data_IF_392617416667
#
_entry.id   IF_392617416667
#
_cell.length_a   1.000
_cell.length_b   1.000
_cell.length_c   1.000
_cell.angle_alpha   90.00
_cell.angle_beta   90.00
_cell.angle_gamma   90.00
#
_symmetry.space_group_name_H-M   'P 1'
#
loop_
_entity.id
_entity.type
_entity.pdbx_description
1 polymer ?
#
# COMPACT_ATOMS: atom_id res chain seq x y z
N UNK A 1 2.28 -19.89 13.56
CA UNK A 1 2.89 -20.37 12.17
C UNK A 1 2.78 -18.73 11.32
N UNK A 2 3.99 -18.80 10.66
CA UNK A 2 4.54 -17.80 9.48
C UNK A 2 3.60 -17.77 7.81
N UNK A 3 3.19 -17.10 7.67
CA UNK A 3 2.82 -17.02 6.41
C UNK A 3 3.59 -16.44 5.51
N UNK A 4 3.94 -16.75 4.48
CA UNK A 4 4.74 -16.33 2.97
C UNK A 4 4.51 -14.97 2.80
N UNK A 5 4.52 -13.74 2.73
CA UNK A 5 4.90 -12.59 1.93
C UNK A 5 5.51 -12.36 0.77
N UNK A 6 4.92 -11.88 0.02
CA UNK A 6 5.90 -11.82 -1.77
C UNK A 6 7.35 -10.71 -1.60
N UNK A 7 6.94 -10.00 -0.41
CA UNK A 7 8.26 -8.93 -0.26
C UNK A 7 9.14 -9.62 0.61
N UNK A 8 8.43 -11.07 1.00
CA UNK A 8 10.16 -11.71 1.71
C UNK A 8 11.06 -12.17 1.08
N UNK A 9 10.88 -12.60 -0.23
CA UNK A 9 11.58 -12.73 -1.21
C UNK A 9 12.84 -12.16 -1.58
N UNK A 10 11.65 -10.60 -1.67
CA UNK A 10 12.86 -9.51 -2.39
C UNK A 10 13.83 -9.11 -0.79
N UNK A 11 13.30 -8.70 0.47
CA UNK A 11 13.97 -9.09 1.51
C UNK A 11 15.04 -9.95 1.84
N UNK A 12 14.65 -10.99 1.75
CA UNK A 12 15.79 -11.85 1.60
C UNK A 12 17.07 -11.84 0.85
N UNK A 13 17.20 -11.86 -0.49
CA UNK A 13 17.91 -11.20 -1.36
C UNK A 13 18.65 -10.07 -0.87
N UNK A 14 18.03 -9.09 -0.26
CA UNK A 14 18.98 -7.81 0.22
C UNK A 14 19.63 -8.29 1.71
N UNK A 15 19.56 -9.46 2.00
CA UNK A 15 20.34 -9.91 3.32
C UNK A 15 21.98 -10.06 2.82
N UNK A 16 22.37 -10.29 1.85
CA UNK A 16 23.90 -10.10 1.69
C UNK A 16 24.54 -8.76 0.96
N UNK A 17 24.11 -7.84 0.91
CA UNK A 17 23.92 -6.80 0.54
C UNK A 17 24.87 -5.63 1.56
N UNK A 18 25.55 -4.51 1.45
CA UNK A 18 26.04 -3.76 2.36
C UNK A 18 24.74 -2.71 3.23
N UNK A 19 23.94 -2.52 2.26
CA UNK A 19 22.65 -1.43 2.60
C UNK A 19 22.05 -1.43 3.93
N UNK A 20 21.66 -0.65 4.59
CA UNK A 20 21.05 -0.60 5.15
C UNK A 20 19.33 -0.85 4.95
N UNK A 21 18.65 -2.06 5.47
CA UNK A 21 17.50 -2.26 5.23
C UNK A 21 16.18 -1.32 5.79
N UNK A 22 15.31 -0.81 5.33
CA UNK A 22 14.33 -0.15 6.50
C UNK A 22 12.91 -0.44 5.47
N UNK A 23 12.31 -0.97 7.13
CA UNK A 23 11.17 -1.35 6.33
C UNK A 23 9.66 -0.51 7.18
N UNK A 24 9.32 0.29 5.85
CA UNK A 24 8.31 1.40 6.53
C UNK A 24 6.73 0.92 6.09
N UNK A 25 5.54 1.29 6.47
CA UNK A 25 4.15 1.11 6.16
C UNK A 25 3.30 1.42 7.22
N UNK A 26 2.01 1.40 7.32
CA UNK A 26 0.97 1.14 8.67
C UNK A 26 0.84 0.68 9.56
N UNK A 27 0.29 0.93 10.58
CA UNK A 27 0.26 -0.50 11.77
C UNK A 27 -0.02 -1.60 11.01
N UNK A 28 0.27 -3.14 12.34
CA UNK A 28 -0.10 -4.20 12.37
C UNK A 28 -0.34 -4.68 10.67
N UNK A 29 0.78 -4.12 9.75
CA UNK A 29 0.72 -4.85 8.31
C UNK A 29 1.80 -5.95 8.62
N UNK A 30 2.29 -6.66 9.37
CA UNK A 30 3.21 -7.29 9.34
C UNK A 30 4.65 -7.35 9.63
N UNK A 31 5.32 -5.76 9.43
CA UNK A 31 6.16 -5.55 9.63
C UNK A 31 7.44 -6.26 10.82
N UNK A 32 7.30 -6.11 11.54
CA UNK A 32 7.89 -7.21 12.74
C UNK A 32 7.56 -8.81 12.65
N UNK A 33 7.02 -9.21 12.00
CA UNK A 33 6.72 -10.08 11.81
C UNK A 33 7.69 -10.59 10.78
N UNK A 34 7.74 -10.07 9.49
CA UNK A 34 8.43 -9.72 8.63
C UNK A 34 10.21 -9.91 9.05
N UNK A 35 10.48 -8.85 10.07
CA UNK A 35 11.25 -9.01 10.78
C UNK A 35 12.33 -10.09 11.79
N UNK A 36 11.25 -10.75 11.85
CA UNK A 36 11.47 -11.79 12.70
C UNK A 36 11.77 -12.79 12.41
N UNK A 37 10.92 -13.28 11.07
CA UNK A 37 11.42 -14.11 10.00
C UNK A 37 12.94 -14.19 9.37
N UNK A 38 12.90 -12.89 9.05
CA UNK A 38 14.84 -12.65 8.35
C UNK A 38 15.22 -12.59 9.47
N UNK A 39 15.56 -12.32 10.73
CA UNK A 39 16.27 -12.78 12.09
C UNK A 39 16.40 -14.32 12.15
N UNK A 40 15.21 -14.82 12.05
CA UNK A 40 15.47 -16.72 12.43
C UNK A 40 16.08 -17.03 10.87
N UNK A 41 15.87 -16.48 9.92
CA UNK A 41 16.53 -17.40 8.97
C UNK A 41 18.13 -16.83 8.87
N UNK A 42 18.27 -15.62 9.43
CA UNK A 42 20.42 -15.37 9.71
C UNK A 42 20.71 -16.15 11.13
N UNK A 43 19.77 -16.11 11.80
CA UNK A 43 20.35 -16.11 13.24
C UNK A 43 20.96 -17.79 13.48
N UNK A 44 19.97 -18.89 12.71
CA UNK A 44 20.57 -20.06 12.25
C UNK A 44 21.97 -20.05 11.72
N UNK A 45 22.34 -19.48 10.66
CA UNK A 45 23.86 -19.32 9.97
C UNK A 45 24.45 -18.60 10.63
N UNK A 46 24.41 -17.23 11.07
CA UNK A 46 25.63 -16.52 11.55
C UNK A 46 25.18 -15.60 12.86
N UNK A 47 25.49 -15.01 13.72
CA UNK A 47 25.49 -14.23 15.00
C UNK A 47 24.20 -13.09 14.85
N UNK A 48 23.29 -12.81 15.00
CA UNK A 48 22.71 -11.64 15.10
C UNK A 48 21.72 -10.88 15.85
N UNK A 49 21.15 -9.72 16.25
CA UNK A 49 20.73 -9.54 17.33
C UNK A 49 19.01 -9.18 17.10
N UNK A 50 18.07 -8.86 18.11
CA UNK A 50 17.14 -8.08 17.67
C UNK A 50 16.75 -7.37 18.63
N UNK A 51 16.55 -6.55 18.60
CA UNK A 51 16.05 -5.10 19.37
C UNK A 51 15.05 -4.57 19.14
N UNK A 52 14.09 -4.08 19.45
CA UNK A 52 13.00 -3.29 19.88
C UNK A 52 13.00 -2.35 20.61
N UNK A 53 12.63 -1.11 20.02
CA UNK A 53 12.92 0.38 20.70
C UNK A 53 11.50 0.47 21.15
N UNK A 54 10.48 -0.46 21.22
CA UNK A 54 9.00 0.18 21.65
C UNK A 54 9.29 -0.44 23.69
N UNK A 55 10.62 -1.47 23.81
CA UNK A 55 10.94 -1.39 25.21
C UNK A 55 12.02 -0.57 25.82
N UNK A 56 11.52 0.16 26.64
CA UNK A 56 11.76 1.27 27.75
C UNK A 56 13.64 1.15 27.68
N UNK A 57 14.17 -0.10 28.26
CA UNK A 57 15.10 -0.45 28.06
C UNK A 57 16.24 -0.35 27.39
N UNK A 58 15.74 -0.06 26.33
CA UNK A 58 16.41 -0.29 24.94
C UNK A 58 16.41 0.90 23.91
N UNK A 59 15.77 1.94 24.83
CA UNK A 59 16.01 3.41 24.03
C UNK A 59 16.96 3.96 24.46
N UNK A 60 17.69 3.94 25.41
CA UNK A 60 18.55 4.13 26.39
C UNK A 60 20.29 3.65 25.14
N UNK A 61 19.81 2.91 24.46
CA UNK A 61 20.64 1.75 23.50
C UNK A 61 20.74 2.74 21.93
N UNK A 62 20.44 3.50 21.83
CA UNK A 62 19.59 4.25 20.76
C UNK A 62 20.04 5.95 20.90
N UNK A 63 20.73 6.17 21.89
CA UNK A 63 21.22 7.69 22.92
C UNK A 63 22.32 7.92 22.34
N UNK A 64 23.71 7.28 22.06
CA UNK A 64 25.34 7.40 21.08
C UNK A 64 25.40 6.30 20.57
N UNK A 65 26.54 6.27 19.73
CA UNK A 65 27.03 5.57 18.99
C UNK A 65 28.11 4.47 20.04
N UNK A 66 28.33 5.07 21.00
CA UNK A 66 29.23 3.78 22.19
C UNK A 66 28.18 3.50 22.94
N UNK A 67 27.41 3.89 23.33
CA UNK A 67 26.05 2.76 24.05
C UNK A 67 25.66 1.74 22.80
N UNK A 68 25.33 1.99 21.89
CA UNK A 68 25.11 1.05 20.66
C UNK A 68 26.10 0.01 20.25
N UNK A 69 27.59 0.76 20.06
CA UNK A 69 28.54 -1.03 20.05
C UNK A 69 28.62 -1.47 21.25
N UNK A 70 28.59 -0.82 22.31
CA UNK A 70 28.67 -1.18 23.23
C UNK A 70 27.66 -3.24 23.50
N UNK A 71 26.40 -2.19 23.51
CA UNK A 71 25.43 -3.29 23.12
C UNK A 71 26.05 -4.17 22.24
N UNK A 72 26.17 -3.94 21.27
CA UNK A 72 26.42 -5.02 20.41
C UNK A 72 27.74 -6.29 20.56
N UNK A 73 28.57 -5.30 20.83
CA UNK A 73 29.74 -5.90 22.15
C UNK A 73 29.59 -7.43 22.72
N UNK A 74 28.52 -6.86 23.85
CA UNK A 74 27.73 -7.55 24.36
C UNK A 74 27.03 -8.86 24.26
N UNK A 75 26.71 -8.92 23.13
CA UNK A 75 25.55 -9.39 22.16
C UNK A 75 26.56 -10.18 21.52
N UNK A 76 27.80 -10.41 21.61
CA UNK A 76 28.44 -11.03 20.74
C UNK A 76 29.34 -10.47 19.12
N UNK A 77 29.53 -9.16 18.96
CA UNK A 77 29.62 -8.50 17.94
C UNK A 77 31.14 -8.68 18.27
N UNK A 78 32.10 -8.93 17.43
CA UNK A 78 33.47 -8.11 17.55
C UNK A 78 33.98 -7.61 15.70
N UNK A 79 35.22 -7.30 15.49
CA UNK A 79 35.32 -6.50 14.17
C UNK A 79 35.60 -8.00 13.30
N UNK A 80 36.74 -9.03 13.71
CA UNK A 80 36.82 -9.89 13.33
C UNK A 80 35.50 -11.29 12.82
N UNK A 81 34.51 -10.72 12.79
CA UNK A 81 32.96 -11.74 12.03
C UNK A 81 33.14 -11.15 11.13
N UNK A 82 33.12 -12.06 10.02
CA UNK A 82 33.18 -11.52 8.63
C UNK A 82 31.49 -11.42 8.66
N UNK A 83 30.27 -11.38 9.54
CA UNK A 83 29.02 -10.48 9.18
C UNK A 83 28.27 -10.40 10.52
N UNK A 84 28.00 -9.86 11.21
CA UNK A 84 27.00 -9.37 12.24
C UNK A 84 26.27 -8.29 11.93
N UNK A 85 24.39 -9.01 11.88
CA UNK A 85 23.45 -8.57 11.72
C UNK A 85 22.29 -7.93 12.75
N UNK A 86 21.92 -6.85 12.59
CA UNK A 86 21.56 -6.53 13.62
C UNK A 86 19.91 -5.94 12.81
N UNK A 87 18.77 -5.80 14.17
CA UNK A 87 17.09 -6.35 13.42
C UNK A 87 16.95 -5.49 14.62
N UNK A 88 16.22 -4.10 14.28
CA UNK A 88 16.16 -3.28 15.08
C UNK A 88 14.36 -2.82 14.45
N UNK A 89 13.69 -2.91 15.35
CA UNK A 89 11.64 -3.03 14.96
C UNK A 89 11.26 -1.58 15.92
N UNK A 90 10.69 -0.75 15.27
CA UNK A 90 10.45 0.42 15.71
C UNK A 90 11.13 1.30 16.05
N UNK A 91 12.32 1.53 15.13
CA UNK A 91 13.55 2.23 15.47
C UNK A 91 13.29 3.93 15.48
N UNK A 92 11.93 4.19 15.19
CA UNK A 92 11.26 6.15 15.39
C UNK A 92 11.57 6.00 16.94
N UNK A 93 11.20 5.61 17.96
CA UNK A 93 11.20 5.28 19.40
C UNK A 93 12.99 5.89 19.84
N UNK A 94 14.26 5.95 18.73
CA UNK A 94 15.13 6.55 19.47
C UNK A 94 15.33 7.61 18.26
N UNK A 95 15.16 9.02 18.40
CA UNK A 95 15.05 9.78 17.64
C UNK A 95 16.66 10.17 16.79
N UNK A 96 17.59 9.97 17.81
CA UNK A 96 19.54 9.79 17.79
C UNK A 96 20.15 8.30 16.41
N UNK A 97 18.84 7.79 16.52
CA UNK A 97 19.45 6.36 16.03
C UNK A 97 19.38 6.76 14.43
N UNK A 98 19.23 7.29 13.42
CA UNK A 98 19.33 7.34 12.05
C UNK A 98 21.05 8.05 11.80
N UNK A 99 21.04 8.75 12.93
CA UNK A 99 22.65 9.27 12.85
C UNK A 99 23.55 8.19 13.37
N UNK A 100 23.33 7.34 14.08
CA UNK A 100 23.99 5.99 14.40
C UNK A 100 24.43 5.28 13.73
N UNK A 101 22.91 4.25 13.07
CA UNK A 101 23.24 3.84 11.69
C UNK A 101 24.00 4.66 10.36
N UNK A 102 23.92 6.34 10.49
CA UNK A 102 24.82 6.39 9.76
C UNK A 102 26.28 6.36 9.92
N UNK A 103 26.91 6.14 11.18
CA UNK A 103 28.26 5.83 11.33
C UNK A 103 28.78 4.53 11.65
N UNK A 104 27.57 3.92 12.09
CA UNK A 104 27.69 2.52 11.13
C UNK A 104 27.55 2.30 10.35
N UNK A 105 26.80 2.12 8.78
CA UNK A 105 27.47 2.39 7.58
C UNK A 105 28.61 2.66 6.92
N UNK A 106 28.97 3.87 7.50
CA UNK A 106 30.25 4.45 7.20
C UNK A 106 31.52 3.73 7.73
N UNK A 107 31.43 3.01 8.56
CA UNK A 107 32.88 2.91 9.92
C UNK A 107 32.88 0.99 10.05
N UNK A 108 31.60 0.74 10.13
CA UNK A 108 31.66 -0.84 10.67
C UNK A 108 31.29 -2.08 9.37
N UNK A 109 31.57 -2.15 8.40
CA UNK A 109 31.37 -2.37 7.23
C UNK A 109 30.95 -3.95 7.67
N UNK A 110 31.54 -4.72 7.98
CA UNK A 110 31.03 -5.78 8.79
C UNK A 110 29.51 -5.84 9.65
N UNK A 111 28.79 -5.19 10.26
CA UNK A 111 27.20 -4.63 9.91
C UNK A 111 26.24 -4.73 9.00
N UNK A 112 25.40 -5.31 9.02
CA UNK A 112 24.47 -5.58 8.40
C UNK A 112 22.95 -5.28 8.99
N UNK A 113 22.69 -3.77 8.79
CA UNK A 113 21.47 -3.65 9.69
C UNK A 113 20.16 -3.93 8.75
N UNK A 114 18.92 -4.39 9.76
CA UNK A 114 17.57 -4.34 9.10
C UNK A 114 17.01 -3.27 10.11
N UNK A 115 16.10 -2.28 9.97
CA UNK A 115 15.58 -1.44 10.82
C UNK A 115 13.74 -1.40 10.48
N UNK A 116 12.71 -1.47 11.18
CA UNK A 116 11.41 -1.36 10.81
C UNK A 116 10.99 -0.12 11.79
N UNK A 117 9.91 0.37 10.93
CA UNK A 117 9.58 1.54 11.95
C UNK A 117 7.86 2.26 11.48
N UNK A 118 7.18 2.49 12.40
CA UNK A 118 5.97 3.57 11.44
C UNK A 118 6.36 4.71 10.68
N UNK A 119 5.57 5.04 9.87
CA UNK A 119 5.62 6.00 8.72
C UNK A 119 5.33 7.36 9.24
N UNK A 120 6.02 7.81 10.30
CA UNK A 120 5.72 9.30 10.58
C UNK A 120 6.45 10.52 9.57
N UNK A 121 6.54 11.20 9.43
CA UNK A 121 6.99 12.23 8.44
C UNK A 121 8.19 12.68 8.83
N UNK A 122 8.14 12.89 10.37
CA UNK A 122 9.36 13.39 11.03
C UNK A 122 10.25 12.09 10.58
N UNK A 123 10.06 10.45 10.16
CA UNK A 123 11.11 9.49 10.55
C UNK A 123 11.67 9.44 8.82
N UNK A 124 10.37 10.05 7.76
CA UNK A 124 11.52 9.94 6.52
C UNK A 124 11.59 10.80 6.22
N UNK A 125 12.00 11.89 6.59
CA UNK A 125 12.83 13.10 6.56
C UNK A 125 14.12 12.82 7.03
N UNK A 126 14.07 12.52 8.44
CA UNK A 126 15.45 12.05 8.62
C UNK A 126 16.47 10.60 8.09
N UNK A 127 15.17 9.82 8.40
CA UNK A 127 16.31 8.52 6.86
C UNK A 127 16.17 9.15 5.71
N UNK A 128 15.79 10.07 5.11
CA UNK A 128 16.03 10.95 3.88
C UNK A 128 17.37 11.51 3.58
N UNK A 129 17.70 12.16 4.47
CA UNK A 129 18.62 13.75 5.28
C UNK A 129 19.97 12.44 5.64
N UNK A 130 19.45 11.79 6.86
CA UNK A 130 20.78 11.05 7.49
C UNK A 130 21.60 9.66 6.57
N UNK A 131 20.36 8.78 5.58
CA UNK A 131 20.76 7.68 5.46
C UNK A 131 20.77 7.56 3.70
N UNK A 132 21.30 8.86 2.84
CA UNK A 132 20.86 9.38 1.80
C UNK A 132 22.03 8.29 1.03
N UNK A 133 22.06 7.90 -0.15
CA UNK A 133 22.42 6.44 -0.86
C UNK A 133 22.94 5.21 0.46
N UNK A 134 22.51 5.39 1.33
CA UNK A 134 23.14 4.11 2.70
C UNK A 134 22.46 3.06 2.88
N UNK A 135 20.96 3.37 2.14
CA UNK A 135 19.77 2.80 2.19
C UNK A 135 18.88 2.01 1.07
N UNK A 136 17.64 1.04 1.82
CA UNK A 136 16.69 0.73 0.65
C UNK A 136 15.45 0.85 1.44
N UNK A 137 14.67 1.51 1.11
CA UNK A 137 12.91 1.19 1.66
C UNK A 137 12.43 0.51 0.99
N UNK A 138 11.70 0.01 1.63
CA UNK A 138 10.50 -1.41 1.85
C UNK A 138 9.41 -0.78 2.05
N UNK A 139 8.39 -0.16 1.06
CA UNK A 139 7.26 -0.14 1.60
C UNK A 139 6.62 -1.48 2.30
N UNK A 140 5.96 -1.51 3.20
CA UNK A 140 4.93 -3.36 3.36
C UNK A 140 3.31 -2.21 3.89
N UNK A 141 2.90 -3.35 2.95
CA UNK A 141 1.38 -2.82 2.58
C UNK A 141 0.64 -3.68 3.28
N UNK A 142 -0.77 -3.57 3.52
CA UNK A 142 -2.10 -4.44 3.64
C UNK A 142 -1.75 -5.64 2.51
N UNK A 143 -2.19 -7.10 2.71
CA UNK A 143 -2.01 -8.63 2.01
C UNK A 143 -3.29 -7.09 0.92
N UNK A 144 -2.59 -8.29 -0.39
CA UNK A 144 -2.87 -8.00 -1.78
C UNK A 144 -4.16 -9.28 -2.03
N UNK A 145 -4.73 -9.44 -2.63
CA UNK A 145 -5.70 -10.43 -3.27
C UNK A 145 -5.02 -12.09 -3.17
N UNK A 146 -3.52 -11.36 -4.11
CA UNK A 146 -3.11 -13.14 -4.05
C UNK A 146 -2.47 -13.68 -2.47
N UNK A 147 -1.92 -12.55 -2.28
CA UNK A 147 -1.20 -12.65 -0.02
C UNK A 147 -2.81 -13.44 0.36
N UNK A 148 -3.75 -13.03 0.23
CA UNK A 148 -4.98 -13.27 1.12
C UNK A 148 -5.14 -14.45 0.13
N UNK A 149 -5.62 -15.01 -0.37
CA UNK A 149 -5.44 -16.17 -0.57
C UNK A 149 -4.47 -17.25 -0.06
N UNK A 150 -3.27 -16.96 -0.13
CA UNK A 150 -2.04 -17.55 0.81
C UNK A 150 -2.16 -18.09 2.19
N UNK A 151 -3.10 -16.74 2.86
CA UNK A 151 -3.46 -16.45 4.20
C UNK A 151 -4.57 -17.35 4.15
N UNK A 152 -5.74 -17.62 3.46
CA UNK A 152 -6.41 -18.29 3.39
C UNK A 152 -6.36 -20.11 3.62
N UNK A 153 -5.11 -20.42 3.09
CA UNK A 153 -4.99 -21.62 2.74
C UNK A 153 -5.65 -22.52 1.97
N UNK A 154 -6.10 -21.10 0.92
CA UNK A 154 -7.11 -22.30 0.28
C UNK A 154 -6.63 -22.89 -1.23
N UNK A 155 -6.08 -23.73 -1.28
CA UNK A 155 -5.64 -24.42 -2.54
C UNK A 155 -6.17 -24.17 -3.85
N UNK A 156 -7.84 -24.67 -3.46
CA UNK A 156 -8.78 -24.76 -4.85
C UNK A 156 -8.78 -23.27 -5.42
N UNK A 157 -9.24 -22.53 -4.79
CA UNK A 157 -9.37 -21.03 -5.25
C UNK A 157 -7.89 -19.86 -5.50
N UNK A 158 -7.14 -20.34 -4.90
CA UNK A 158 -5.35 -19.72 -4.93
C UNK A 158 -5.13 -20.86 -6.99
N UNK A 159 -5.87 -22.23 -7.08
CA UNK A 159 -5.19 -23.05 -8.35
C UNK A 159 -6.42 -22.46 -9.29
N UNK A 160 -7.63 -21.90 -9.11
CA UNK A 160 -8.54 -20.76 -9.84
C UNK A 160 -7.97 -19.91 -10.44
N UNK A 161 -7.44 -18.88 -9.23
CA UNK A 161 -7.03 -17.48 -9.65
C UNK A 161 -5.92 -17.53 -10.45
N UNK A 162 -4.95 -18.57 -10.18
CA UNK A 162 -3.89 -18.60 -10.97
C UNK A 162 -3.88 -18.90 -12.46
N UNK A 163 -5.09 -19.76 -12.66
CA UNK A 163 -5.68 -20.09 -14.24
C UNK A 163 -6.47 -19.01 -15.13
N UNK A 164 -7.19 -18.41 -14.15
CA UNK A 164 -7.66 -17.37 -14.81
C UNK A 164 -7.13 -16.45 -16.05
N UNK A 165 -5.81 -16.22 -15.95
CA UNK A 165 -5.59 -15.75 -16.76
C UNK A 165 -5.45 -16.70 -17.94
N UNK A 166 -5.56 -17.98 -18.58
CA UNK A 166 -5.33 -18.67 -19.21
C UNK A 166 -6.73 -18.92 -19.88
N UNK A 167 -7.72 -18.37 -19.40
CA UNK A 167 -9.35 -18.53 -20.05
C UNK A 167 -9.26 -17.48 -20.87
N UNK A 168 -9.62 -17.69 -22.08
CA UNK A 168 -10.27 -17.19 -22.92
C UNK A 168 -11.55 -16.70 -23.65
N UNK A 169 -12.09 -16.35 -23.62
CA UNK A 169 -13.64 -16.06 -23.69
C UNK A 169 -14.42 -15.20 -23.05
N UNK A 170 -15.65 -14.43 -23.87
CA UNK A 170 -16.32 -13.31 -23.47
C UNK A 170 -16.90 -13.13 -21.91
N UNK A 171 -17.36 -14.92 -21.26
CA UNK A 171 -17.71 -14.52 -19.59
C UNK A 171 -17.13 -15.39 -18.92
N UNK A 172 -16.62 -15.19 -18.49
CA UNK A 172 -15.58 -16.05 -17.35
C UNK A 172 -16.40 -16.62 -16.11
N UNK A 173 -17.22 -18.05 -15.84
CA UNK A 173 -17.73 -18.09 -14.30
C UNK A 173 -16.86 -18.15 -13.58
N UNK A 174 -16.51 -16.76 -12.49
CA UNK A 174 -15.84 -17.14 -10.97
C UNK A 174 -16.44 -18.55 -10.57
N UNK A 175 -15.42 -19.45 -9.72
CA UNK A 175 -16.38 -20.08 -9.03
C UNK A 175 -16.64 -19.50 -7.33
N UNK A 176 -17.84 -20.18 -7.24
CA UNK A 176 -18.66 -19.33 -6.08
C UNK A 176 -17.70 -18.98 -5.16
N UNK A 177 -17.11 -20.02 -4.50
CA UNK A 177 -15.99 -20.01 -3.93
C UNK A 177 -14.53 -18.53 -3.88
N UNK A 178 -14.60 -18.49 -4.82
CA UNK A 178 -13.55 -17.51 -5.11
C UNK A 178 -14.47 -16.32 -4.93
N UNK A 179 -15.62 -16.29 -5.29
CA UNK A 179 -16.53 -14.85 -5.76
C UNK A 179 -16.52 -14.43 -4.06
N UNK A 180 -17.02 -15.24 -3.12
CA UNK A 180 -17.03 -15.26 -1.90
C UNK A 180 -15.65 -14.64 -1.21
N UNK A 181 -14.90 -15.29 -1.49
CA UNK A 181 -13.26 -15.23 -0.75
C UNK A 181 -13.05 -13.45 -1.44
N UNK A 182 -13.35 -13.09 -2.78
CA UNK A 182 -13.21 -12.15 -2.95
C UNK A 182 -14.22 -10.99 -2.44
N UNK A 183 -15.55 -11.21 -2.49
CA UNK A 183 -16.52 -10.45 -1.79
C UNK A 183 -15.79 -10.33 -0.12
N UNK A 184 -15.43 -11.16 0.43
CA UNK A 184 -15.09 -11.15 1.92
C UNK A 184 -13.76 -9.59 1.57
N UNK A 185 -12.83 -9.69 1.16
CA UNK A 185 -11.52 -8.93 0.81
C UNK A 185 -11.85 -7.86 0.48
N UNK A 186 -12.94 -7.37 -0.71
CA UNK A 186 -13.41 -5.89 -0.55
C UNK A 186 -14.03 -5.30 0.42
N UNK A 187 -14.68 -6.38 1.38
CA UNK A 187 -15.41 -5.63 3.00
C UNK A 187 -14.57 -5.70 3.88
N UNK A 188 -13.72 -6.26 4.21
CA UNK A 188 -13.15 -6.54 5.27
C UNK A 188 -11.35 -6.33 5.12
N UNK A 189 -11.11 -5.94 3.91
CA UNK A 189 -9.64 -5.12 3.76
C UNK A 189 -8.32 -6.45 3.42
N UNK A 190 -7.19 -6.31 3.74
CA UNK A 190 -5.76 -7.09 3.50
C UNK A 190 -5.15 -7.38 4.55
N UNK A 191 -5.71 -6.50 5.89
CA UNK A 191 -4.63 -6.82 7.09
C UNK A 191 -5.06 -8.01 7.77
N UNK A 192 -3.70 -8.55 8.05
CA UNK A 192 -3.34 -9.85 8.33
C UNK A 192 -3.76 -10.21 9.37
N UNK A 193 -4.15 -10.04 10.44
CA UNK A 193 -5.30 -9.98 11.73
C UNK A 193 -6.37 -9.99 11.28
N UNK A 194 -7.12 -9.37 10.73
CA UNK A 194 -8.23 -9.33 10.49
C UNK A 194 -8.88 -10.41 9.10
N UNK A 195 -7.99 -11.06 8.40
CA UNK A 195 -7.90 -11.81 7.09
C UNK A 195 -7.69 -13.35 8.45
N UNK A 196 -7.36 -13.83 9.15
CA UNK A 196 -6.71 -14.79 10.07
C UNK A 196 -8.16 -15.32 10.66
N UNK A 197 -8.89 -13.95 11.05
CA UNK A 197 -10.28 -14.29 12.13
C UNK A 197 -11.69 -14.67 10.92
N UNK A 198 -11.93 -15.84 11.46
CA UNK A 198 -13.31 -16.28 10.42
C UNK A 198 -14.40 -15.77 11.20
N UNK A 199 -14.52 -14.99 11.48
CA UNK A 199 -15.77 -14.55 12.56
C UNK A 199 -15.81 -12.98 11.86
N UNK A 200 -16.84 -12.93 11.28
CA UNK A 200 -17.31 -11.31 10.54
C UNK A 200 -17.28 -9.64 11.81
N UNK A 201 -17.73 -10.66 13.56
CA UNK A 201 -17.88 -9.32 14.25
C UNK A 201 -16.42 -9.04 15.26
N UNK A 202 -15.52 -10.22 14.93
CA UNK A 202 -14.51 -10.48 15.16
C UNK A 202 -13.47 -9.42 14.35
N UNK A 203 -13.70 -9.75 13.02
CA UNK A 203 -12.79 -8.60 12.29
C UNK A 203 -13.26 -7.35 12.35
N UNK A 204 -14.61 -6.67 12.46
CA UNK A 204 -15.21 -5.30 12.74
C UNK A 204 -14.06 -5.26 14.38
N UNK A 205 -14.10 -5.79 15.20
CA UNK A 205 -12.86 -5.56 16.47
C UNK A 205 -11.70 -5.50 15.98
N UNK A 206 -11.15 -6.21 15.31
CA UNK A 206 -9.60 -5.84 15.20
C UNK A 206 -9.26 -4.58 14.54
N UNK A 207 -10.11 -4.59 13.43
CA UNK A 207 -10.13 -3.35 12.47
C UNK A 207 -10.24 -1.64 13.17
N UNK A 208 -11.41 -2.18 14.37
CA UNK A 208 -11.65 -0.92 15.23
C UNK A 208 -10.15 -0.51 16.44
N UNK A 209 -9.94 -1.85 16.56
CA UNK A 209 -8.59 -1.93 17.13
C UNK A 209 -7.19 -1.42 16.56
N UNK A 210 -7.26 -1.62 15.40
CA UNK A 210 -6.08 -1.57 14.55
C UNK A 210 -6.43 0.43 14.51
N UNK A 211 -7.43 1.28 13.81
CA UNK A 211 -7.47 2.27 13.57
C UNK A 211 -7.75 3.47 15.14
N UNK A 212 -8.25 2.64 15.97
CA UNK A 212 -7.95 3.56 17.55
C UNK A 212 -6.57 3.38 17.95
N UNK A 213 -5.66 2.38 18.04
CA UNK A 213 -4.25 2.33 18.06
C UNK A 213 -3.92 3.36 17.23
N UNK A 214 -4.37 3.63 16.07
CA UNK A 214 -3.61 4.57 14.89
C UNK A 214 -4.25 5.90 15.56
N UNK A 215 -5.22 6.23 15.70
CA UNK A 215 -5.21 7.57 15.87
C UNK A 215 -4.92 7.80 17.46
N UNK A 216 -4.57 7.04 18.43
CA UNK A 216 -4.07 7.51 19.29
C UNK A 216 -2.54 7.89 19.69
N UNK A 217 -1.77 6.68 19.13
CA UNK A 217 -0.34 6.34 18.94
C UNK A 217 0.24 7.16 18.03
N UNK A 218 -0.17 7.11 16.22
CA UNK A 218 0.17 7.72 15.38
C UNK A 218 -0.27 9.10 15.30
N UNK A 219 -1.49 9.60 15.32
CA UNK A 219 -2.37 10.90 14.69
C UNK A 219 -1.74 11.68 15.67
N UNK A 220 -2.06 11.46 17.12
CA UNK A 220 -1.89 12.04 18.64
C UNK A 220 -0.37 12.25 18.81
N UNK A 221 -0.05 11.33 19.22
CA UNK A 221 1.34 11.03 20.15
C UNK A 221 2.28 11.91 18.94
N UNK A 222 2.38 11.15 17.69
CA UNK A 222 4.16 11.53 16.75
C UNK A 222 3.42 12.56 15.83
N UNK A 223 2.28 12.47 15.20
CA UNK A 223 1.94 13.67 14.27
C UNK A 223 1.41 15.20 14.90
N UNK A 224 1.32 15.16 16.39
CA UNK A 224 0.87 16.17 16.77
C UNK A 224 -0.19 17.01 16.70
N UNK A 225 -1.53 16.06 16.41
CA UNK A 225 -2.45 16.63 15.66
C UNK A 225 -3.44 17.68 16.92
N UNK A 226 -3.55 18.53 16.71
CA UNK A 226 -4.53 19.58 17.65
C UNK A 226 -5.54 19.14 17.13
N UNK A 227 -6.34 18.81 16.25
CA UNK A 227 -7.59 18.84 16.24
C UNK A 227 -7.78 17.30 15.49
N UNK A 228 -7.94 16.46 16.66
CA UNK A 228 -8.19 15.22 16.50
C UNK A 228 -9.66 14.96 15.52
N UNK A 229 -10.28 15.58 15.99
CA UNK A 229 -12.08 15.95 15.56
C UNK A 229 -12.37 15.99 14.59
N UNK A 230 -11.62 17.18 13.60
CA UNK A 230 -11.70 17.44 12.44
C UNK A 230 -10.81 16.50 11.58
N UNK A 231 -9.95 16.08 12.20
CA UNK A 231 -8.93 14.54 11.55
C UNK A 231 -10.00 13.87 11.17
N UNK A 232 -10.82 12.62 12.20
CA UNK A 232 -11.43 11.78 11.77
C UNK A 232 -12.40 12.27 11.29
N UNK A 233 -12.87 13.82 11.04
CA UNK A 233 -14.53 14.37 10.04
C UNK A 233 -13.83 13.66 8.75
N UNK A 234 -12.69 14.08 8.48
CA UNK A 234 -11.96 14.44 7.19
C UNK A 234 -11.84 12.82 6.31
N UNK A 235 -11.01 12.06 7.27
CA UNK A 235 -10.88 10.73 7.01
C UNK A 235 -12.49 9.80 6.59
N UNK A 236 -13.66 10.52 7.67
CA UNK A 236 -14.99 9.70 7.35
C UNK A 236 -15.18 10.89 5.97
N UNK A 237 -15.34 12.07 5.29
CA UNK A 237 -15.59 12.61 4.35
C UNK A 237 -14.84 12.23 3.05
N UNK A 238 -13.68 12.08 3.09
CA UNK A 238 -12.72 10.71 2.50
C UNK A 238 -13.00 9.32 2.01
N UNK A 239 -13.80 8.65 2.67
CA UNK A 239 -14.17 7.30 2.96
C UNK A 239 -15.66 7.32 1.95
N UNK A 240 -16.45 8.40 2.01
CA UNK A 240 -17.44 8.64 1.36
C UNK A 240 -16.90 9.06 0.17
N UNK A 241 -16.07 9.93 -0.35
CA UNK A 241 -16.02 10.71 -1.28
C UNK A 241 -14.81 10.01 -2.06
N UNK A 242 -14.36 8.24 -1.98
CA UNK A 242 -13.21 7.79 -2.35
C UNK A 242 -13.65 7.47 -3.78
N UNK A 243 -12.42 7.95 -4.26
CA UNK A 243 -12.18 7.72 -6.02
C UNK A 243 -13.16 8.72 -6.68
N UNK A 244 -13.36 9.89 -5.80
CA UNK A 244 -14.00 11.38 -6.59
C UNK A 244 -12.46 12.30 -6.47
N UNK A 245 -12.87 13.24 -7.37
CA UNK A 245 -11.87 14.41 -7.23
C UNK A 245 -12.07 15.24 -5.93
N UNK A 246 -11.01 15.81 -5.30
CA UNK A 246 -11.50 16.51 -3.74
C UNK A 246 -11.63 18.14 -4.68
N UNK A 247 -12.64 18.36 -3.64
CA UNK A 247 -12.61 19.46 -3.40
C UNK A 247 -12.52 20.22 -2.16
N UNK A 248 -11.31 20.91 -2.26
CA UNK A 248 -10.27 21.41 -0.71
C UNK A 248 -11.15 22.62 -0.02
N UNK A 249 -12.19 23.63 -0.74
CA UNK A 249 -12.59 24.35 -0.17
C UNK A 249 -14.12 23.92 0.80
N UNK A 250 -14.75 22.72 0.04
CA UNK A 250 -15.68 22.31 0.22
C UNK A 250 -15.52 21.29 1.49
N UNK A 251 -14.68 20.63 1.43
CA UNK A 251 -14.01 20.22 2.09
C UNK A 251 -13.25 20.57 3.85
N UNK A 252 -12.97 21.37 3.67
CA UNK A 252 -12.77 22.76 4.81
C UNK A 252 -13.43 22.82 5.40
N UNK A 253 -14.76 23.51 4.56
CA UNK A 253 -15.89 23.88 5.10
C UNK A 253 -16.91 22.88 5.59
N UNK A 254 -17.16 21.86 5.25
CA UNK A 254 -17.30 20.28 6.16
C UNK A 254 -17.04 20.03 7.54
N UNK A 255 -15.49 19.91 7.24
CA UNK A 255 -14.46 19.76 8.41
C UNK A 255 -14.24 20.75 9.51
N UNK A 256 -14.78 22.19 9.38
CA UNK A 256 -14.72 23.49 10.23
C UNK A 256 -13.11 23.57 10.20
N UNK A 257 -12.64 23.56 9.17
CA UNK A 257 -10.74 24.05 9.19
C UNK A 257 -10.14 24.53 8.06
N UNK A 258 -9.06 25.41 8.01
CA UNK A 258 -8.93 26.00 7.02
C UNK A 258 -8.11 25.28 5.84
N UNK A 259 -8.25 25.31 4.84
CA UNK A 259 -7.33 24.48 3.58
C UNK A 259 -5.93 24.18 3.71
N UNK A 260 -4.91 25.33 4.66
CA UNK A 260 -4.20 24.56 4.77
C UNK A 260 -3.97 23.38 5.50
N UNK A 261 -5.03 22.89 6.57
CA UNK A 261 -4.85 22.53 7.46
C UNK A 261 -5.43 20.99 6.92
N UNK A 262 -6.39 21.11 5.68
CA UNK A 262 -7.12 20.08 4.70
C UNK A 262 -5.30 19.61 3.97
N UNK A 263 -4.55 20.34 3.73
CA UNK A 263 -3.43 19.82 2.99
C UNK A 263 -2.71 19.39 4.25
N UNK A 264 -1.93 19.82 4.69
CA UNK A 264 -1.64 18.94 6.12
C UNK A 264 -2.03 18.00 6.42
N UNK A 265 -3.11 18.05 6.51
CA UNK A 265 -3.85 16.04 6.96
C UNK A 265 -4.05 15.52 5.94
N UNK A 266 -4.26 15.79 4.65
CA UNK A 266 -4.08 14.96 3.62
C UNK A 266 -2.54 14.17 3.08
N UNK A 267 -1.56 14.91 3.60
CA UNK A 267 -0.10 14.63 3.13
C UNK A 267 0.08 13.80 4.91
N UNK A 268 -0.64 14.03 5.89
CA UNK A 268 -0.42 13.03 6.70
C UNK A 268 -1.25 11.33 6.55
N UNK A 269 -2.11 11.76 6.22
CA UNK A 269 -2.78 10.62 5.43
C UNK A 269 -2.02 9.85 5.01
N UNK A 270 -1.39 10.60 3.31
CA UNK A 270 -0.76 9.49 2.62
C UNK A 270 0.79 9.40 3.18
N UNK A 271 1.10 9.94 4.58
CA UNK A 271 2.61 9.70 4.43
C UNK A 271 2.32 8.28 5.81
N UNK A 272 1.22 8.44 6.17
CA UNK A 272 0.89 6.85 6.97
C UNK A 272 0.14 6.03 6.83
N UNK A 273 0.21 6.09 5.21
CA UNK A 273 -0.21 4.90 4.11
C UNK A 273 -1.45 4.27 4.36
N UNK A 274 -2.57 5.32 5.15
CA UNK A 274 -4.03 5.28 4.90
C UNK A 274 -4.40 5.51 3.57
N UNK A 275 -4.01 6.57 2.97
CA UNK A 275 -4.65 7.12 1.58
C UNK A 275 -3.46 7.10 0.57
N UNK A 276 -3.92 7.10 -0.72
CA UNK A 276 -3.13 7.05 -1.77
C UNK A 276 -3.98 8.26 -2.26
N UNK A 277 -2.96 9.44 -2.85
CA UNK A 277 -3.62 10.91 -3.37
C UNK A 277 -3.16 10.69 -5.11
N UNK A 278 -4.15 10.75 -5.81
CA UNK A 278 -3.43 10.55 -7.30
C UNK A 278 -4.02 11.68 -8.20
N UNK A 279 -3.31 12.44 -8.87
CA UNK A 279 -2.74 13.41 -9.66
C UNK A 279 -3.86 12.74 -10.99
N UNK A 280 -4.25 14.22 -11.69
CA UNK A 280 -4.75 14.15 -12.50
C UNK A 280 -3.65 14.14 -13.58
N UNK A 281 -4.15 13.19 -14.95
CA UNK A 281 -3.24 13.41 -15.98
C UNK A 281 -3.50 14.40 -16.66
N UNK A 282 -2.25 15.28 -17.35
CA UNK A 282 -2.05 16.72 -18.35
C UNK A 282 -0.92 16.28 -19.11
N UNK A 283 -1.33 16.70 -20.68
CA UNK A 283 0.23 16.82 -21.41
C UNK A 283 1.18 17.81 -20.88
N UNK A 284 0.45 19.29 -19.84
CA UNK A 284 1.01 20.40 -19.37
C UNK A 284 1.22 19.86 -17.98
N UNK A 285 2.59 20.00 -17.74
CA UNK A 285 2.67 19.37 -16.46
C UNK A 285 2.07 20.31 -15.61
N UNK A 286 2.22 21.74 -15.47
CA UNK A 286 1.94 22.45 -14.58
C UNK A 286 0.55 22.28 -14.18
N UNK A 287 -0.35 22.33 -15.27
CA UNK A 287 -1.84 21.80 -14.90
C UNK A 287 -1.91 20.59 -14.00
N UNK A 288 -0.89 19.45 -14.37
CA UNK A 288 -0.97 18.72 -13.44
C UNK A 288 -0.84 18.71 -11.81
N UNK A 289 0.16 19.56 -11.75
CA UNK A 289 0.29 19.53 -10.35
C UNK A 289 -0.81 20.88 -9.65
N UNK A 290 -1.27 21.57 -10.19
CA UNK A 290 -2.46 22.38 -9.34
C UNK A 290 -3.95 22.20 -9.84
N UNK A 291 -3.81 21.16 -10.43
CA UNK A 291 -5.64 20.53 -10.69
C UNK A 291 -5.85 19.80 -9.14
N UNK A 292 -7.02 19.69 -9.22
CA UNK A 292 -7.50 18.90 -7.83
C UNK A 292 -7.42 17.27 -8.15
N UNK A 293 -6.80 16.62 -7.10
CA UNK A 293 -6.44 15.07 -6.95
C UNK A 293 -7.66 14.53 -6.62
N UNK A 294 -7.33 13.02 -7.32
CA UNK A 294 -8.53 11.94 -6.64
C UNK A 294 -7.60 11.41 -5.68
N UNK A 295 -8.86 10.63 -4.26
CA UNK A 295 -8.29 10.29 -3.17
C UNK A 295 -8.78 8.78 -2.81
N UNK A 296 -7.51 7.88 -2.53
CA UNK A 296 -8.18 6.51 -2.64
C UNK A 296 -7.57 5.82 -1.05
N UNK A 297 -8.18 4.83 -0.74
CA UNK A 297 -7.93 4.45 0.74
C UNK A 297 -6.95 3.17 0.37
N UNK A 298 -5.67 3.01 0.79
CA UNK A 298 -4.86 1.93 0.36
C UNK A 298 -5.31 0.29 1.00
N UNK A 299 -6.83 0.39 1.67
CA UNK A 299 -7.23 -0.89 2.24
C UNK A 299 -8.98 -0.53 2.29
N UNK A 300 -9.36 -1.26 1.44
CA UNK A 300 -11.29 -1.77 2.02
C UNK A 300 -11.44 -1.54 3.22
N UNK A 301 -11.11 -2.28 4.02
CA UNK A 301 -11.19 -2.54 5.17
C UNK A 301 -11.48 -1.22 6.31
N UNK A 302 -10.21 -0.50 6.10
CA UNK A 302 -10.07 1.05 6.29
C UNK A 302 -11.03 1.23 6.17
N UNK A 303 -11.45 1.66 4.81
CA UNK A 303 -12.08 2.38 4.45
C UNK A 303 -13.87 2.22 4.98
N UNK A 304 -13.86 1.15 4.80
CA UNK A 304 -15.43 0.67 5.25
C UNK A 304 -15.24 0.54 7.07
N UNK A 305 -14.53 0.71 7.74
CA UNK A 305 -14.79 0.82 9.03
C UNK A 305 -15.05 2.42 9.27
N UNK A 306 -14.59 3.41 8.50
CA UNK A 306 -14.45 4.81 8.64
C UNK A 306 -15.89 4.89 8.17
N UNK A 307 -16.49 4.32 7.49
CA UNK A 307 -18.38 4.00 6.92
C UNK A 307 -19.18 3.32 8.19
N UNK A 308 -18.30 2.64 8.42
CA UNK A 308 -18.94 1.44 9.03
C UNK A 308 -19.92 1.25 8.21
N UNK A 309 -19.58 0.57 7.69
CA UNK A 309 -20.53 -0.33 6.45
C UNK A 309 -19.89 -1.40 6.01
N UNK A 310 -20.02 -2.68 6.59
CA UNK A 310 -19.56 -3.87 6.12
C UNK A 310 -20.65 -4.84 5.63
N UNK A 311 -21.74 -4.04 4.80
CA UNK A 311 -22.85 -4.71 4.01
C UNK A 311 -22.27 -5.39 2.74
N UNK A 312 -22.68 -6.51 2.49
CA UNK A 312 -22.41 -7.35 1.36
C UNK A 312 -23.09 -6.14 -0.13
N UNK A 313 -21.45 -6.42 -0.82
CA UNK A 313 -22.02 -6.04 -2.14
C UNK A 313 -23.01 -5.10 -2.44
N UNK A 314 -23.93 -6.25 -3.18
CA UNK A 314 -24.97 -6.38 -3.55
C UNK A 314 -26.13 -5.06 -2.91
N UNK A 315 -25.98 -5.11 -1.57
CA UNK A 315 -26.80 -3.80 -1.07
C UNK A 315 -26.05 -2.78 -0.56
N UNK A 316 -25.21 -2.21 -1.50
CA UNK A 316 -24.45 -0.98 -1.35
C UNK A 316 -24.17 -0.30 -2.42
N UNK A 317 -25.08 0.73 -2.83
CA UNK A 317 -24.71 1.68 -3.56
C UNK A 317 -23.45 2.37 -3.97
N UNK A 318 -22.19 2.60 -3.55
CA UNK A 318 -21.03 2.80 -3.39
C UNK A 318 -20.14 1.38 -3.99
N UNK A 319 -21.42 0.43 -4.52
CA UNK A 319 -19.83 -1.16 -4.91
C UNK A 319 -19.17 -0.64 -5.92
N UNK A 320 -19.73 0.15 -6.69
CA UNK A 320 -18.29 0.61 -8.15
C UNK A 320 -17.25 1.30 -7.47
N UNK A 321 -17.59 2.39 -6.47
CA UNK A 321 -16.24 2.53 -5.78
C UNK A 321 -15.70 1.72 -4.64
N UNK A 322 -16.15 0.86 -4.22
CA UNK A 322 -15.66 -0.08 -3.87
C UNK A 322 -14.50 -0.85 -4.62
N UNK A 323 -15.14 -1.30 -5.92
CA UNK A 323 -14.18 -2.35 -6.71
C UNK A 323 -13.13 -1.66 -7.56
N UNK A 324 -13.25 0.00 -7.92
CA UNK A 324 -12.16 0.85 -7.95
C UNK A 324 -11.04 0.51 -7.30
N UNK A 325 -11.27 0.99 -5.77
CA UNK A 325 -10.38 1.39 -4.08
C UNK A 325 -9.88 0.09 -4.68
N UNK A 326 -10.47 -0.88 -5.36
CA UNK A 326 -9.54 -2.54 -5.17
C UNK A 326 -8.79 -2.84 -5.94
N UNK A 327 -8.76 -2.52 -7.08
CA UNK A 327 -8.06 -2.32 -8.48
C UNK A 327 -6.77 -1.19 -7.99
N UNK A 328 -6.71 0.14 -7.56
CA UNK A 328 -5.84 0.99 -7.50
C UNK A 328 -5.19 0.59 -6.34
N UNK A 329 -5.77 -0.30 -5.17
CA UNK A 329 -4.81 -1.30 -3.56
C UNK A 329 -3.90 -2.45 -4.84
N UNK A 330 -4.31 -3.15 -5.56
CA UNK A 330 -3.54 -3.71 -5.62
C UNK A 330 -2.74 -3.75 -7.04
N UNK A 331 -2.89 -1.84 -7.49
CA UNK A 331 -1.71 -1.64 -8.46
C UNK A 331 -0.61 -0.71 -7.88
N UNK A 332 -0.91 -0.77 -6.57
CA UNK A 332 -0.45 0.18 -5.69
C UNK A 332 0.65 -1.03 -4.84
N UNK A 333 0.19 -2.06 -4.10
CA UNK A 333 0.63 -3.14 -3.64
C UNK A 333 1.70 -3.71 -4.28
N UNK A 334 1.35 -4.04 -5.54
CA UNK A 334 2.14 -5.10 -6.36
C UNK A 334 3.37 -4.02 -7.08
N UNK A 335 3.43 -2.62 -7.27
CA UNK A 335 4.14 -1.79 -7.31
C UNK A 335 4.37 -1.63 -9.14
N UNK A 336 3.58 -2.21 -9.93
CA UNK A 336 3.33 -2.50 -11.36
C UNK A 336 4.29 -1.70 -12.06
N UNK A 337 5.44 -2.49 -12.38
CA UNK A 337 6.80 -2.04 -13.50
C UNK A 337 7.14 -0.35 -13.44
N UNK A 338 6.81 -0.37 -11.92
CA UNK A 338 7.30 1.29 -11.47
C UNK A 338 6.83 2.55 -12.51
N UNK A 339 5.41 2.39 -12.88
CA UNK A 339 4.50 3.16 -13.39
C UNK A 339 3.87 4.40 -12.45
N UNK A 340 3.90 5.55 -13.07
CA UNK A 340 3.48 6.28 -12.38
C UNK A 340 2.00 6.52 -12.91
N UNK A 341 1.01 6.36 -11.70
CA UNK A 341 -0.08 6.47 -11.76
C UNK A 341 -0.92 7.92 -11.59
N UNK A 342 -2.13 8.07 -12.56
CA UNK A 342 -2.55 9.32 -12.85
C UNK A 342 -4.09 8.65 -12.99
N UNK A 343 -4.86 9.58 -13.33
CA UNK A 343 -6.40 9.68 -13.68
C UNK A 343 -6.57 10.52 -15.13
N UNK A 344 -7.17 10.49 -15.67
CA UNK A 344 -7.78 11.74 -16.76
C UNK A 344 -9.46 11.76 -16.65
N UNK A 345 -9.61 12.62 -16.87
CA UNK A 345 -10.76 13.72 -17.01
C UNK A 345 -10.67 14.72 -18.11
N UNK A 346 -11.97 14.60 -18.67
CA UNK A 346 -12.06 16.52 -19.83
C UNK A 346 -12.88 17.18 -18.88
N UNK A 347 -13.20 18.25 -19.17
CA UNK A 347 -13.99 19.13 -19.56
C UNK A 347 -15.84 18.74 -19.34
N UNK A 348 -16.12 18.07 -20.32
CA UNK A 348 -16.64 17.03 -21.17
C UNK A 348 -17.08 15.68 -19.50
N UNK A 349 -16.68 15.58 -18.80
CA UNK A 349 -16.78 15.01 -18.11
C UNK A 349 -16.59 13.67 -18.21
N UNK A 350 -15.87 13.26 -19.59
CA UNK A 350 -15.20 12.23 -20.34
C UNK A 350 -14.23 11.38 -19.22
N UNK A 351 -14.21 10.51 -18.72
CA UNK A 351 -12.95 9.78 -17.52
C UNK A 351 -12.58 8.13 -17.85
N UNK A 352 -11.12 8.70 -17.62
CA UNK A 352 -10.55 7.03 -17.11
C UNK A 352 -10.18 6.67 -15.96
N UNK A 353 -10.01 5.76 -15.33
CA UNK A 353 -10.04 5.68 -14.08
C UNK A 353 -8.60 5.74 -13.24
N UNK A 354 -7.82 5.04 -14.19
CA UNK A 354 -6.66 5.17 -14.28
C UNK A 354 -5.24 5.12 -15.58
N UNK A 355 -4.53 5.76 -15.42
CA UNK A 355 -3.63 6.23 -16.67
C UNK A 355 -2.06 5.52 -15.73
N UNK A 356 -1.68 4.34 -16.70
CA UNK A 356 -0.20 4.14 -16.08
C UNK A 356 0.47 4.82 -17.26
N UNK A 357 1.88 5.98 -16.67
CA UNK A 357 2.95 6.42 -17.36
C UNK A 357 4.59 5.99 -17.11
N UNK A 358 4.49 5.91 -18.15
CA UNK A 358 6.21 5.85 -18.36
C UNK A 358 6.67 6.05 -19.13
N UNK A 359 7.55 7.11 -19.28
CA UNK A 359 8.02 7.53 -19.86
C UNK A 359 7.11 8.26 -21.18
N UNK A 360 7.26 7.46 -22.62
CA UNK A 360 6.13 8.11 -23.61
C UNK A 360 5.39 6.85 -23.41
N UNK A 361 5.01 5.91 -22.97
CA UNK A 361 3.68 5.05 -22.74
C UNK A 361 3.17 5.77 -21.79
N UNK A 362 2.05 5.68 -22.64
CA UNK A 362 0.70 6.16 -21.95
C UNK A 362 -0.30 4.55 -21.45
N UNK A 363 -0.62 3.80 -20.71
CA UNK A 363 -2.00 2.97 -20.74
C UNK A 363 -2.98 3.10 -19.71
N UNK A 364 -3.93 3.79 -20.45
CA UNK A 364 -5.45 3.55 -19.99
C UNK A 364 -6.08 2.68 -19.67
N UNK A 365 -6.64 2.85 -18.37
CA UNK A 365 -7.07 1.79 -17.33
C UNK A 365 -8.24 2.22 -17.09
N UNK A 366 -9.67 1.68 -17.26
CA UNK A 366 -11.23 1.47 -17.19
C UNK A 366 -11.54 0.20 -16.07
N UNK A 367 -12.49 0.83 -15.34
CA UNK A 367 -12.76 -0.46 -14.19
C UNK A 367 -14.37 0.20 -13.86
N UNK A 368 -14.41 -1.05 -14.22
CA UNK A 368 -16.38 -1.55 -14.40
C UNK A 368 -16.82 -2.87 -13.37
N UNK A 369 -17.28 -2.58 -12.33
CA UNK A 369 -17.90 -3.66 -12.05
C UNK A 369 -19.02 -4.63 -12.76
N UNK A 370 -19.90 -4.46 -13.55
CA UNK A 370 -20.53 -5.06 -14.22
C UNK A 370 -20.14 -6.34 -14.98
N UNK A 371 -20.66 -7.36 -15.04
CA UNK A 371 -20.62 -8.22 -16.22
C UNK A 371 -20.82 -8.09 -17.16
N UNK A 372 -19.97 -8.05 -18.10
CA UNK A 372 -20.13 -7.59 -19.62
C UNK A 372 -21.18 -8.52 -20.49
N UNK A 373 -22.35 -8.18 -20.84
CA UNK A 373 -23.00 -8.53 -22.45
C UNK A 373 -22.44 -7.98 -23.57
N UNK A 374 -22.13 -6.61 -23.21
CA UNK A 374 -22.18 -5.67 -24.47
C UNK A 374 -20.73 -4.49 -24.56
N UNK A 375 -19.98 -4.55 -25.35
CA UNK A 375 -18.95 -3.76 -25.84
C UNK A 375 -18.59 -2.48 -25.61
N UNK A 376 -19.62 -1.85 -24.63
CA UNK A 376 -20.03 0.08 -25.58
C UNK A 376 -19.36 0.76 -24.58
N UNK A 377 -18.82 0.36 -23.04
CA UNK A 377 -17.92 0.91 -22.26
C UNK A 377 -16.49 1.28 -22.83
N UNK A 378 -16.33 0.97 -23.65
CA UNK A 378 -14.77 1.17 -24.17
C UNK A 378 -14.79 2.73 -24.80
N UNK A 379 -15.68 3.48 -24.71
CA UNK A 379 -15.59 5.28 -25.76
C UNK A 379 -14.62 5.84 -24.92
N UNK A 380 -14.57 5.86 -23.42
CA UNK A 380 -13.73 6.99 -22.64
C UNK A 380 -12.31 6.38 -22.86
N UNK A 381 -12.02 4.90 -22.64
CA UNK A 381 -10.64 4.72 -23.11
C UNK A 381 -10.37 4.72 -24.74
N UNK A 382 -11.05 4.21 -25.89
CA UNK A 382 -10.94 4.57 -26.99
C UNK A 382 -10.24 6.30 -27.47
N UNK A 383 -11.53 7.51 -26.97
CA UNK A 383 -11.33 8.57 -26.68
C UNK A 383 -9.73 8.84 -26.46
N UNK A 384 -9.07 8.30 -25.20
CA UNK A 384 -7.65 8.79 -24.35
C UNK A 384 -6.65 8.25 -25.43
N UNK A 385 -6.89 7.17 -26.09
CA UNK A 385 -6.26 6.34 -26.92
C UNK A 385 -5.88 7.26 -28.75
N UNK A 386 -7.12 7.93 -28.89
CA UNK A 386 -6.72 8.43 -30.03
C UNK A 386 -6.05 9.69 -29.70
N UNK A 387 -6.68 10.22 -28.85
CA UNK A 387 -6.39 12.33 -28.03
C UNK A 387 -4.70 11.94 -28.07
N UNK A 388 -4.16 10.81 -27.20
CA UNK A 388 -2.53 10.57 -26.99
C UNK A 388 -2.15 9.73 -27.83
N UNK A 389 -2.47 9.29 -28.96
CA UNK A 389 -1.49 8.54 -30.27
C UNK A 389 -1.21 7.02 -29.42
N UNK A 390 -2.06 6.35 -28.26
CA UNK A 390 -1.54 5.27 -28.02
C UNK A 390 -1.73 4.01 -28.37
N UNK A 391 -1.87 2.63 -28.60
CA UNK A 391 -2.14 1.74 -29.12
C UNK A 391 -2.78 0.55 -28.32
N UNK A 392 -3.06 0.50 -27.19
CA UNK A 392 -3.68 -0.14 -26.08
C UNK A 392 -3.93 0.35 -25.26
N UNK A 393 -4.90 -0.32 -24.88
CA UNK A 393 -6.24 -0.12 -23.16
C UNK A 393 -6.55 -1.14 -22.63
N UNK A 394 -7.17 -0.80 -21.40
CA UNK A 394 -7.43 -1.92 -20.44
C UNK A 394 -8.88 -1.29 -19.86
N UNK A 395 -9.91 -2.16 -20.00
CA UNK A 395 -10.90 -2.65 -19.53
C UNK A 395 -10.96 -3.76 -18.12
N UNK A 396 -10.92 -3.29 -17.15
CA UNK A 396 -11.12 -4.27 -15.77
C UNK A 396 -12.49 -4.34 -15.69
N UNK A 397 -13.17 -5.42 -15.34
CA UNK A 397 -13.92 -6.16 -15.43
C UNK A 397 -14.44 -6.89 -14.53
N UNK A 398 -15.11 -7.73 -13.77
CA UNK A 398 -15.61 -8.46 -12.91
C UNK A 398 -15.10 -9.88 -13.77
N UNK A 399 -15.76 -10.08 -14.67
CA UNK A 399 -15.79 -11.66 -15.28
C UNK A 399 -15.10 -11.52 -16.81
N UNK A 400 -14.80 -10.82 -17.17
CA UNK A 400 -15.11 -10.86 -19.14
C UNK A 400 -13.62 -10.58 -19.68
N UNK A 401 -13.55 -11.18 -20.43
CA UNK A 401 -11.86 -11.62 -20.95
C UNK A 401 -11.79 -11.37 -22.50
N UNK A 402 -11.72 -10.52 -23.27
CA UNK A 402 -12.25 -10.17 -24.89
C UNK A 402 -11.31 -9.55 -25.44
N UNK A 403 -10.70 -8.93 -26.23
CA UNK A 403 -10.00 -8.06 -27.21
C UNK A 403 -10.51 -7.41 -28.11
N UNK A 404 -11.02 -6.12 -28.11
CA UNK A 404 -11.60 -5.42 -29.22
C UNK A 404 -10.16 -4.61 -30.03
N UNK A 405 -11.29 -4.78 -31.41
CA UNK A 405 -10.03 -3.80 -32.20
C UNK A 405 -11.17 -2.67 -32.82
N UNK A 406 -10.80 -1.23 -32.43
CA UNK A 406 -11.26 -0.53 -33.66
C UNK A 406 -10.16 0.82 -33.75
N UNK A 407 -10.34 1.31 -34.82
CA UNK A 407 -9.62 2.22 -35.68
C UNK A 407 -8.05 1.99 -35.35
N UNK A 408 -7.81 0.85 -35.74
CA UNK A 408 -6.30 0.22 -35.34
C UNK A 408 -5.89 0.41 -33.80
N UNK A 409 -6.40 0.73 -32.42
CA UNK A 409 -6.49 0.28 -31.20
C UNK A 409 -6.94 -0.77 -31.16
N UNK A 410 -6.58 -1.47 -30.00
CA UNK A 410 -6.42 -2.94 -29.14
C UNK A 410 -6.99 -2.45 -28.08
N UNK A 411 -8.02 -2.67 -27.34
CA UNK A 411 -8.76 -2.45 -26.30
C UNK A 411 -9.03 -3.90 -25.47
N UNK A 412 -8.36 -4.26 -24.16
CA UNK A 412 -8.40 -5.51 -23.57
C UNK A 412 -9.41 -5.38 -22.39
N UNK A 413 -10.20 -6.27 -22.82
CA UNK A 413 -11.38 -6.32 -21.39
C UNK A 413 -10.74 -7.40 -20.61
N UNK A 414 -10.45 -7.30 -19.25
CA UNK A 414 -9.47 -8.46 -18.78
C UNK A 414 -10.19 -8.57 -17.08
N UNK A 415 -10.09 -9.56 -16.58
CA UNK A 415 -10.55 -10.01 -15.05
C UNK A 415 -9.94 -9.23 -14.20
N UNK A 416 -10.81 -8.13 -13.73
CA UNK A 416 -9.95 -7.57 -12.15
C UNK A 416 -9.29 -8.28 -11.44
N UNK A 417 -9.79 -9.41 -10.81
CA UNK A 417 -9.64 -10.42 -10.03
C UNK A 417 -8.20 -10.63 -9.71
N UNK A 418 -7.54 -10.73 -10.85
CA UNK A 418 -5.78 -11.09 -11.56
C UNK A 418 -5.57 -10.36 -12.68
N UNK A 419 -5.76 -9.43 -13.09
CA UNK A 419 -5.41 -7.99 -13.74
C UNK A 419 -3.76 -7.83 -13.59
N UNK A 420 -3.51 -7.66 -12.36
CA UNK A 420 -1.59 -7.31 -11.95
C UNK A 420 -0.68 -8.92 -13.13
N UNK A 421 -0.99 -9.84 -13.41
CA UNK A 421 -0.91 -10.42 -13.94
C UNK A 421 -1.00 -10.53 -16.05
N UNK A 422 -2.00 -9.70 -16.17
CA UNK A 422 -1.89 -9.50 -17.55
C UNK A 422 -1.36 -7.87 -18.29
N UNK A 423 -0.47 -7.01 -17.43
CA UNK A 423 0.51 -5.78 -16.89
C UNK A 423 1.65 -5.99 -17.06
#
# INVERSE_FOLDING_TARGET
MFYPRKIYKILSENIKNSKIVILTGARQVGKTTLMKMLYEQVNKKTKAIFIDMDLISNQEIGENLENFINHLIFNGYNEKLKRFYVFIDEFQRAPKLAMILKNIYDHYSNIKVFASGSSSLSIKNKIKESLAGRKFVFEIYPLDFEEFLEFKQDAQAKKYFNNIVKVKGANIALPAKLNKLLEEFLIFGGYPEVILSSNPEKKKQILKSIFDLYIEKDVMMFLGVEKVWAYKKIIQLLAVNNGQIINYNNLAQEAGVHNKTIRSYLSLLEDTYLIQILSPFFSNKQKEITKSPKIYFLDNGARNYFLNNFNVLEKRTDKGGVFENYVLQEIVKNNIKNYNIKFWRTKEKQEVDFIFEKRNILIPIAVKIKSYGKTDDHRNVLTFLTDYKQQKGYILSKNFNQIIQKHNKKIHFIPAINFVHFL
#
